data_IF_776434808084
#
_entry.id   IF_776434808084
#
_cell.length_a   1.000
_cell.length_b   1.000
_cell.length_c   1.000
_cell.angle_alpha   90.00
_cell.angle_beta   90.00
_cell.angle_gamma   90.00
#
_symmetry.space_group_name_H-M   'P 1'
#
loop_
_entity.id
_entity.type
_entity.pdbx_description
1 polymer ?
#
# COMPACT_ATOMS: atom_id res chain seq x y z
N UNK A 1 -13.64 2.78 17.83
CA UNK A 1 -13.52 1.81 16.69
C UNK A 1 -11.75 2.14 16.41
N UNK A 2 -11.35 3.21 17.22
CA UNK A 2 -10.01 3.35 16.68
C UNK A 2 -9.23 4.35 15.43
N UNK A 3 -10.65 4.29 15.02
CA UNK A 3 -10.47 5.54 13.91
C UNK A 3 -11.93 6.69 13.56
N UNK A 4 -11.46 7.65 12.97
CA UNK A 4 -12.32 8.35 12.72
C UNK A 4 -13.32 8.70 10.88
N UNK A 5 -14.42 9.09 10.90
CA UNK A 5 -15.03 8.68 9.35
C UNK A 5 -15.25 10.55 9.07
N UNK A 6 -13.87 10.80 8.44
CA UNK A 6 -13.92 12.37 7.63
C UNK A 6 -14.33 11.89 6.14
N UNK A 7 -14.83 10.99 5.43
CA UNK A 7 -15.28 11.06 4.08
C UNK A 7 -16.90 11.80 3.73
N UNK A 8 -17.01 13.15 3.37
CA UNK A 8 -17.87 13.60 3.33
C UNK A 8 -19.08 12.68 2.34
N UNK A 9 -20.43 12.69 2.43
CA UNK A 9 -21.45 11.59 1.57
C UNK A 9 -21.44 11.93 0.60
N UNK A 10 -21.51 13.41 -0.13
CA UNK A 10 -21.06 13.90 -1.58
C UNK A 10 -19.62 13.06 -2.18
N UNK A 11 -18.81 12.74 -1.54
CA UNK A 11 -17.47 12.19 -1.87
C UNK A 11 -17.59 10.74 -2.09
N UNK A 12 -19.08 9.92 -1.95
CA UNK A 12 -19.16 8.81 -1.54
C UNK A 12 -19.57 8.50 -2.68
N UNK A 13 -19.03 7.43 -3.57
CA UNK A 13 -19.32 7.06 -5.10
C UNK A 13 -20.07 5.97 -4.98
N UNK A 14 -20.03 5.35 -4.09
CA UNK A 14 -20.76 3.72 -3.58
C UNK A 14 -21.07 3.67 -2.00
N UNK A 15 -21.82 2.74 -2.09
CA UNK A 15 -22.29 2.19 -0.96
C UNK A 15 -20.61 1.39 0.39
N UNK A 16 -20.04 1.32 -0.29
CA UNK A 16 -18.93 0.51 0.08
C UNK A 16 -17.90 0.87 -0.59
N UNK A 17 -17.25 2.13 -0.50
CA UNK A 17 -15.79 2.29 -1.09
C UNK A 17 -14.42 1.72 -0.72
N UNK A 18 -14.05 1.51 -1.68
CA UNK A 18 -12.30 0.51 -1.56
C UNK A 18 -12.63 -1.01 -1.14
N UNK A 19 -11.57 -1.78 -0.56
CA UNK A 19 -11.46 -3.09 0.23
C UNK A 19 -12.83 -3.36 0.82
N UNK A 20 -13.67 -4.58 0.68
CA UNK A 20 -15.13 -5.05 1.29
C UNK A 20 -14.21 -5.37 2.67
N UNK A 21 -14.95 -5.98 3.47
CA UNK A 21 -14.67 -6.78 4.48
C UNK A 21 -13.54 -8.30 4.06
N UNK A 22 -14.18 -8.82 3.01
CA UNK A 22 -13.88 -10.41 2.54
C UNK A 22 -12.23 -9.54 2.23
N UNK A 23 -11.90 -8.88 1.42
CA UNK A 23 -10.66 -8.31 0.48
C UNK A 23 -9.98 -7.82 1.66
N UNK A 24 -10.12 -6.94 2.23
CA UNK A 24 -9.60 -6.71 3.97
C UNK A 24 -8.94 -7.95 4.74
N UNK A 25 -9.98 -8.79 5.35
CA UNK A 25 -9.47 -9.59 6.06
C UNK A 25 -8.53 -10.46 5.35
N UNK A 26 -8.59 -11.08 3.66
CA UNK A 26 -7.82 -11.33 3.09
C UNK A 26 -6.59 -10.78 3.07
N UNK A 27 -6.42 -9.74 2.87
CA UNK A 27 -5.29 -8.85 3.07
C UNK A 27 -4.19 -8.82 4.50
N UNK A 28 -5.25 -8.76 5.47
CA UNK A 28 -4.34 -8.92 6.54
C UNK A 28 -3.74 -10.30 6.43
N UNK A 29 -4.58 -11.48 6.22
CA UNK A 29 -4.50 -12.80 6.08
C UNK A 29 -2.50 -12.83 5.52
N UNK A 30 -3.25 -12.18 4.42
CA UNK A 30 -1.52 -12.35 3.44
C UNK A 30 -0.37 -11.82 3.86
N UNK A 31 -0.45 -10.74 4.37
CA UNK A 31 0.47 -9.70 4.94
C UNK A 31 1.11 -9.74 6.21
N UNK A 32 -0.03 -10.57 6.93
CA UNK A 32 0.46 -11.30 8.57
C UNK A 32 1.43 -12.45 8.41
N UNK A 33 1.21 -13.23 7.35
CA UNK A 33 2.14 -14.16 7.10
C UNK A 33 3.36 -13.82 6.58
N UNK A 34 3.83 -12.88 6.44
CA UNK A 34 5.27 -11.88 6.18
C UNK A 34 5.30 -11.92 4.05
N UNK A 35 4.65 -12.77 3.24
CA UNK A 35 5.01 -12.82 1.97
C UNK A 35 5.50 -11.35 1.21
N UNK A 36 5.34 -10.14 2.07
CA UNK A 36 5.56 -8.86 1.56
C UNK A 36 6.67 -8.45 2.83
N UNK A 37 7.36 -9.30 3.12
CA UNK A 37 8.47 -8.28 4.41
C UNK A 37 9.41 -8.30 3.98
N UNK A 38 9.97 -8.26 2.48
CA UNK A 38 11.46 -7.74 2.02
C UNK A 38 10.73 -6.05 1.50
N UNK A 39 9.26 -5.71 0.97
CA UNK A 39 9.21 -4.16 0.70
C UNK A 39 9.10 -3.73 2.00
N UNK A 40 8.40 -4.05 3.03
CA UNK A 40 8.27 -3.28 4.35
C UNK A 40 9.61 -3.37 4.86
N UNK A 41 10.74 -4.50 4.82
CA UNK A 41 12.34 -3.95 4.84
C UNK A 41 12.73 -2.88 4.46
N UNK A 42 12.53 -3.09 3.16
CA UNK A 42 12.94 -1.68 2.18
C UNK A 42 12.29 -0.20 3.21
N UNK A 43 11.11 -0.57 2.99
CA UNK A 43 10.49 1.01 3.24
C UNK A 43 10.98 1.04 4.86
N UNK A 44 10.77 0.56 5.71
CA UNK A 44 11.84 0.73 7.22
C UNK A 44 12.79 1.12 6.95
N UNK A 45 14.00 0.49 6.31
CA UNK A 45 15.26 1.23 6.06
C UNK A 45 15.29 2.46 5.74
N UNK A 46 14.76 2.70 4.45
CA UNK A 46 14.57 4.50 3.68
C UNK A 46 14.14 5.35 5.08
N UNK A 47 13.15 5.03 5.74
CA UNK A 47 12.56 5.36 6.63
C UNK A 47 13.29 6.03 7.49
N UNK A 48 14.25 5.00 8.25
CA UNK A 48 15.18 5.39 9.54
C UNK A 48 16.12 5.77 8.91
N UNK A 49 17.01 5.93 7.41
CA UNK A 49 18.19 6.57 6.85
C UNK A 49 17.82 8.34 6.23
N UNK A 50 16.64 8.35 6.01
CA UNK A 50 15.87 9.67 5.62
C UNK A 50 15.20 10.51 6.28
N UNK A 51 14.54 9.61 7.65
CA UNK A 51 13.48 10.87 8.44
C UNK A 51 14.66 11.32 9.72
N UNK A 52 14.60 12.63 10.19
CA UNK A 52 14.29 13.37 11.30
C UNK A 52 14.21 12.22 12.68
N UNK A 53 14.15 12.71 14.00
CA UNK A 53 14.24 12.62 14.89
C UNK A 53 12.14 12.17 15.06
N UNK A 54 11.85 13.12 15.01
CA UNK A 54 9.86 13.22 15.33
C UNK A 54 9.69 13.47 13.67
N UNK A 55 9.33 12.66 12.60
CA UNK A 55 8.87 12.59 11.29
C UNK A 55 7.39 12.92 11.53
N UNK A 56 6.99 13.54 10.81
CA UNK A 56 5.17 13.53 10.43
C UNK A 56 4.87 12.79 9.37
N UNK A 57 4.38 11.52 9.08
CA UNK A 57 4.40 10.82 7.94
C UNK A 57 2.94 10.49 8.04
N UNK A 58 2.76 10.28 6.71
CA UNK A 58 0.95 10.32 5.84
C UNK A 58 1.11 8.77 4.99
N UNK A 59 0.72 7.76 5.67
CA UNK A 59 0.56 6.95 4.68
C UNK A 59 -1.32 6.86 4.06
N UNK A 60 -0.92 7.50 2.73
CA UNK A 60 -2.19 7.62 1.91
C UNK A 60 -2.89 6.51 1.06
N UNK A 61 -3.49 5.96 1.69
CA UNK A 61 -4.23 4.61 1.22
C UNK A 61 -3.64 3.09 1.71
N UNK A 62 -3.29 3.91 3.15
CA UNK A 62 -2.84 2.24 4.61
C UNK A 62 -3.67 0.98 3.97
N UNK A 63 -4.63 0.83 3.86
CA UNK A 63 -5.34 -0.21 3.76
C UNK A 63 -5.15 -0.70 5.19
N UNK A 64 -5.41 -1.86 5.41
CA UNK A 64 -4.77 -2.80 6.81
C UNK A 64 -4.01 -2.25 7.88
N UNK A 65 -3.25 -1.32 7.05
CA UNK A 65 -2.15 -0.81 8.08
C UNK A 65 -0.90 -1.60 8.25
N UNK A 66 -0.52 -2.54 7.64
CA UNK A 66 0.48 -3.55 7.66
C UNK A 66 2.00 -2.85 7.44
N UNK A 67 2.16 -1.91 6.48
CA UNK A 67 3.20 -1.19 6.18
C UNK A 67 3.34 -0.10 6.89
N UNK A 68 2.03 0.64 7.04
CA UNK A 68 1.94 2.08 8.48
C UNK A 68 2.90 1.30 9.79
N UNK A 69 2.11 0.35 10.21
CA UNK A 69 2.02 -0.05 11.73
C UNK A 69 3.75 -0.44 11.89
N UNK A 70 4.49 -1.18 10.74
CA UNK A 70 5.80 -1.75 10.54
C UNK A 70 6.84 -0.33 10.88
N UNK A 71 6.62 0.37 9.82
CA UNK A 71 7.20 1.36 9.52
C UNK A 71 7.37 2.37 11.01
N UNK A 72 6.10 2.62 11.42
CA UNK A 72 5.91 3.01 13.09
C UNK A 72 6.86 2.53 13.52
N UNK A 73 6.84 0.97 13.96
CA UNK A 73 7.31 0.43 15.34
C UNK A 73 8.78 0.11 15.16
N UNK A 74 9.64 0.51 13.45
CA UNK A 74 10.48 0.67 13.62
C UNK A 74 11.20 1.63 13.82
N UNK A 75 10.56 3.02 13.59
CA UNK A 75 11.21 4.17 13.87
C UNK A 75 11.61 4.31 15.25
N UNK A 76 10.19 3.82 16.37
CA UNK A 76 10.24 3.62 17.87
C UNK A 76 10.78 2.94 18.47
N UNK A 77 11.41 1.91 17.09
CA UNK A 77 12.62 1.05 18.11
C UNK A 77 13.68 1.82 17.52
N UNK A 78 14.12 2.65 17.32
CA UNK A 78 15.32 3.21 17.10
C UNK A 78 15.37 4.66 17.97
N UNK A 79 14.13 4.46 19.10
CA UNK A 79 14.42 5.57 19.69
C UNK A 79 13.83 7.23 18.98
N UNK A 80 13.18 6.77 17.95
CA UNK A 80 12.81 8.56 17.14
C UNK A 80 11.00 8.17 17.65
N UNK A 81 10.36 9.61 17.74
CA UNK A 81 9.08 9.77 18.11
C UNK A 81 8.01 10.36 16.89
N UNK A 82 7.96 8.96 15.78
CA UNK A 82 7.00 9.70 14.72
C UNK A 82 5.67 9.95 14.93
N UNK A 83 5.09 11.11 14.36
CA UNK A 83 3.59 11.33 14.37
C UNK A 83 3.50 10.78 12.87
N UNK A 84 2.02 9.67 13.22
CA UNK A 84 1.79 9.04 11.99
C UNK A 84 0.34 9.08 11.65
N UNK A 85 -0.05 9.44 10.83
CA UNK A 85 -1.04 9.08 10.14
C UNK A 85 -1.46 8.46 9.07
N UNK A 86 -2.41 7.21 9.03
CA UNK A 86 -2.92 6.50 7.55
C UNK A 86 -4.76 7.00 7.70
N UNK A 87 -4.46 6.94 6.11
CA UNK A 87 -5.83 7.12 6.00
C UNK A 87 -6.29 6.24 4.20
N UNK A 88 -7.58 5.70 4.09
CA UNK A 88 -8.19 4.88 3.59
C UNK A 88 -9.73 4.60 3.21
N UNK A 89 -10.09 4.82 2.19
CA UNK A 89 -11.32 4.89 1.71
C UNK A 89 -11.94 3.82 2.33
N UNK A 90 -12.12 3.17 2.74
CA UNK A 90 -11.98 1.56 3.30
C UNK A 90 -12.15 1.48 4.77
N UNK A 91 -13.42 1.41 5.29
CA UNK A 91 -13.38 1.54 7.01
C UNK A 91 -13.63 -0.01 7.24
N UNK A 92 -13.33 -0.69 6.61
CA UNK A 92 -13.04 -2.53 6.67
C UNK A 92 -11.90 -2.42 6.75
N UNK A 93 -10.81 -2.00 6.25
CA UNK A 93 -9.49 -1.94 6.20
C UNK A 93 -9.15 -0.86 7.78
N UNK A 94 -9.67 0.30 7.54
CA UNK A 94 -9.12 0.97 8.49
C UNK A 94 -9.80 0.46 10.12
N UNK A 95 -10.93 -0.72 10.22
CA UNK A 95 -10.86 -1.26 11.42
C UNK A 95 -9.99 -2.33 11.67
N UNK A 96 -9.10 -3.02 10.71
CA UNK A 96 -8.17 -3.57 11.08
C UNK A 96 -6.81 -2.97 11.48
N UNK A 97 -6.51 -2.02 10.94
CA UNK A 97 -5.46 -1.17 10.94
C UNK A 97 -5.71 -0.56 12.11
N UNK A 98 -6.57 0.21 12.66
CA UNK A 98 -6.65 1.11 13.93
C UNK A 98 -6.24 -0.13 15.54
N UNK A 99 -6.30 -1.45 14.89
CA UNK A 99 -6.13 -2.24 15.91
C UNK A 99 -4.93 -3.13 16.17
N UNK A 100 -4.40 -2.93 14.73
CA UNK A 100 -2.70 -3.39 14.57
C UNK A 100 -1.58 -2.49 15.56
N UNK A 101 -2.02 -1.00 15.40
CA UNK A 101 -1.13 0.16 15.86
C UNK A 101 -2.00 0.95 16.57
N UNK A 102 -2.09 1.17 17.74
CA UNK A 102 -2.95 2.10 18.38
C UNK A 102 -2.29 4.21 18.62
N UNK A 103 -1.46 3.84 18.66
CA UNK A 103 -1.13 5.21 18.69
C UNK A 103 -0.56 6.03 17.58
N UNK A 104 -1.01 5.57 16.31
CA UNK A 104 -1.18 5.80 15.26
C UNK A 104 -2.68 6.34 15.03
N UNK A 105 -3.07 7.68 14.38
CA UNK A 105 -3.94 8.35 13.82
C UNK A 105 -4.88 7.66 12.58
N UNK A 106 -5.81 7.04 12.74
CA UNK A 106 -6.87 6.17 11.38
C UNK A 106 -7.84 7.14 11.05
N UNK A 107 -7.94 7.60 9.64
CA UNK A 107 -9.12 7.93 9.32
C UNK A 107 -9.73 7.76 7.73
N UNK A 108 -11.11 7.20 7.74
CA UNK A 108 -11.64 7.51 6.30
C UNK A 108 -11.72 8.40 6.02
N UNK A 109 -10.91 8.68 4.38
CA UNK A 109 -10.48 10.09 3.67
C UNK A 109 -10.68 9.34 2.66
N UNK A 110 -10.84 10.28 1.16
CA UNK A 110 -10.13 10.23 0.26
C UNK A 110 -8.98 11.11 -0.26
N UNK A 111 -8.22 10.27 -0.60
CA UNK A 111 -6.59 10.47 -0.95
C UNK A 111 -6.81 12.27 -2.05
N UNK A 112 -7.87 12.54 -2.74
CA UNK A 112 -7.69 13.29 -3.56
C UNK A 112 -8.12 14.57 -2.81
N UNK A 113 -8.74 14.55 -0.96
CA UNK A 113 -8.78 15.89 -0.35
C UNK A 113 -8.94 14.99 1.19
N UNK A 114 -7.81 15.31 1.78
CA UNK A 114 -7.73 14.81 2.52
C UNK A 114 -7.39 16.27 3.87
N UNK A 115 -7.99 15.93 5.28
CA UNK A 115 -8.36 17.19 5.80
C UNK A 115 -7.14 17.72 7.14
N UNK A 116 -5.73 17.61 6.25
CA UNK A 116 -4.65 18.09 6.61
C UNK A 116 -4.63 19.99 6.37
N UNK A 117 -3.71 19.93 6.90
CA UNK A 117 -2.99 21.70 6.57
C UNK A 117 -2.03 21.31 5.35
N UNK A 118 -1.46 22.54 4.89
CA UNK A 118 -1.00 22.43 3.62
C UNK A 118 0.58 22.52 4.66
N UNK A 119 1.50 21.70 3.93
CA UNK A 119 2.91 21.48 4.01
C UNK A 119 2.76 21.19 5.72
N UNK A 120 1.72 20.32 6.01
CA UNK A 120 2.09 19.77 6.98
C UNK A 120 2.91 18.10 7.25
N UNK A 121 3.35 17.56 6.52
CA UNK A 121 3.61 16.29 5.85
C UNK A 121 5.01 16.37 5.60
N UNK A 122 6.24 15.32 6.68
CA UNK A 122 7.36 15.47 6.29
C UNK A 122 7.76 14.41 5.23
N UNK A 123 7.00 13.37 5.03
CA UNK A 123 6.91 12.12 4.49
C UNK A 123 5.70 11.80 3.96
N UNK A 124 5.37 11.44 2.88
CA UNK A 124 4.28 10.90 2.62
C UNK A 124 4.70 9.26 1.44
N UNK A 125 3.51 8.39 2.10
CA UNK A 125 3.61 6.59 1.86
C UNK A 125 2.38 6.42 0.56
N UNK A 126 2.30 6.23 -0.06
CA UNK A 126 1.21 6.00 -1.10
C UNK A 126 1.92 4.42 -1.45
N UNK A 127 0.96 3.21 -1.27
CA UNK A 127 1.40 2.14 -1.44
C UNK A 127 0.19 1.38 -1.99
N UNK A 128 0.14 0.99 -3.19
CA UNK A 128 -1.10 0.44 -4.48
C UNK A 128 -1.99 1.38 -4.33
N UNK A 129 -2.24 2.40 -4.12
CA UNK A 129 -2.97 3.11 -3.83
C UNK A 129 -3.20 4.28 -4.82
N UNK A 130 -4.71 4.87 -5.57
CA UNK A 130 -4.65 5.74 -6.41
C UNK A 130 -3.91 7.27 -5.70
N UNK A 131 -3.03 7.79 -7.16
CA UNK A 131 -2.00 8.50 -7.15
C UNK A 131 -2.56 10.29 -7.06
N UNK A 132 -2.75 10.87 -6.14
CA UNK A 132 -3.48 12.16 -5.76
C UNK A 132 -2.61 13.03 -5.96
N UNK A 133 -1.98 13.48 -6.98
CA UNK A 133 -0.11 14.26 -6.88
C UNK A 133 -0.69 15.47 -6.68
N UNK A 134 -1.79 16.27 -6.81
CA UNK A 134 -2.28 17.64 -6.51
C UNK A 134 -2.36 17.54 -5.02
N UNK A 135 -2.92 16.53 -4.53
CA UNK A 135 -3.12 16.73 -2.90
C UNK A 135 -1.55 16.55 -2.05
N UNK A 136 -1.24 15.75 -2.73
CA UNK A 136 0.27 15.20 -2.01
C UNK A 136 1.42 15.90 -2.31
N UNK A 137 1.02 16.82 -3.24
CA UNK A 137 1.74 18.38 -3.65
C UNK A 137 1.75 19.52 -2.48
N UNK A 138 0.15 19.25 -2.16
CA UNK A 138 -0.48 20.48 -1.04
C UNK A 138 -0.21 19.86 0.39
N UNK A 139 0.14 19.08 0.84
CA UNK A 139 0.23 18.03 2.23
C UNK A 139 1.68 18.25 2.40
N UNK A 140 2.90 17.75 1.52
CA UNK A 140 4.41 17.88 1.94
C UNK A 140 4.92 19.50 2.02
N UNK A 141 5.56 19.10 2.52
CA UNK A 141 6.71 20.40 3.11
C UNK A 141 7.80 20.58 2.15
N UNK A 142 8.02 21.72 1.55
CA UNK A 142 9.18 21.93 0.62
C UNK A 142 10.40 20.94 0.88
N UNK A 143 10.94 20.46 -0.07
CA UNK A 143 11.69 19.32 0.46
C UNK A 143 11.46 18.13 1.04
N UNK A 144 10.15 17.61 1.58
CA UNK A 144 9.22 16.41 2.10
C UNK A 144 9.40 15.90 0.82
N UNK A 145 9.46 14.12 1.15
CA UNK A 145 9.88 13.07 0.71
C UNK A 145 8.29 12.52 0.30
N UNK A 146 8.09 12.07 -0.89
CA UNK A 146 7.04 11.18 -1.80
C UNK A 146 7.48 9.85 -1.83
N UNK A 147 7.25 8.68 -1.09
CA UNK A 147 7.23 7.30 -1.89
C UNK A 147 5.92 6.45 -2.49
N UNK A 148 6.35 6.16 -4.13
CA UNK A 148 5.24 6.09 -4.82
C UNK A 148 5.44 3.98 -4.52
N UNK A 149 4.99 3.09 -4.23
CA UNK A 149 5.18 2.14 -4.69
C UNK A 149 4.08 1.66 -5.31
N UNK A 150 4.70 0.48 -6.55
CA UNK A 150 4.12 0.06 -7.68
C UNK A 150 4.74 -1.23 -7.90
N UNK A 151 3.55 -2.44 -8.29
CA UNK A 151 4.06 -3.29 -8.91
C UNK A 151 5.16 -3.30 -9.95
N UNK A 152 6.04 -4.31 -10.12
CA UNK A 152 6.75 -3.99 -11.35
C UNK A 152 6.86 -5.15 -12.14
N UNK A 153 7.43 -5.33 -13.52
CA UNK A 153 7.08 -5.86 -14.49
C UNK A 153 6.40 -7.47 -14.41
N UNK A 154 7.20 -7.92 -13.61
CA UNK A 154 7.13 -9.21 -13.21
C UNK A 154 6.18 -9.85 -12.12
N UNK A 155 5.95 -8.69 -11.23
CA UNK A 155 5.27 -9.26 -10.15
C UNK A 155 3.67 -10.42 -10.54
N UNK A 156 3.91 -11.22 -9.37
CA UNK A 156 2.55 -12.15 -9.62
C UNK A 156 2.92 -12.65 -11.26
N UNK A 157 3.79 -12.78 -11.88
CA UNK A 157 3.66 -13.36 -13.11
C UNK A 157 3.60 -14.98 -12.84
N UNK A 158 3.70 -15.93 -12.46
CA UNK A 158 3.40 -16.95 -12.22
C UNK A 158 1.67 -16.93 -12.26
N UNK A 159 0.95 -16.02 -11.15
CA UNK A 159 -0.43 -16.13 -10.52
C UNK A 159 -0.95 -15.54 -11.94
N UNK A 160 -0.47 -14.89 -13.00
CA UNK A 160 -1.01 -13.92 -14.30
C UNK A 160 -0.99 -14.95 -14.94
N UNK A 161 0.18 -16.05 -15.27
CA UNK A 161 -0.09 -17.19 -16.10
C UNK A 161 -1.22 -18.48 -15.78
N UNK A 162 -1.26 -18.23 -14.16
CA UNK A 162 -2.42 -19.15 -14.01
C UNK A 162 -3.97 -18.99 -14.59
N UNK A 163 -3.90 -17.32 -14.69
CA UNK A 163 -5.42 -16.63 -14.43
C UNK A 163 -5.41 -16.33 -16.09
N UNK A 164 -4.60 -16.08 -16.73
CA UNK A 164 -5.00 -15.58 -17.99
C UNK A 164 -4.60 -16.63 -19.61
N UNK A 165 -4.87 -16.28 -20.25
CA UNK A 165 -4.50 -17.71 -21.47
C UNK A 165 -3.79 -16.47 -22.01
N UNK A 166 -3.45 -15.11 -21.93
CA UNK A 166 -2.50 -14.58 -22.59
C UNK A 166 -1.97 -13.17 -21.84
N UNK A 167 -1.18 -13.53 -20.97
CA UNK A 167 -0.72 -12.78 -19.79
C UNK A 167 0.40 -11.81 -20.17
N UNK A 168 0.69 -10.78 -19.55
CA UNK A 168 1.23 -9.55 -19.99
C UNK A 168 1.94 -8.93 -18.68
N UNK A 169 3.01 -8.80 -19.07
CA UNK A 169 3.94 -7.60 -17.38
C UNK A 169 3.05 -6.50 -17.57
N UNK A 170 3.79 -5.91 -16.09
CA UNK A 170 3.28 -4.55 -15.70
C UNK A 170 4.03 -3.79 -16.86
N UNK A 171 3.23 -2.43 -17.25
CA UNK A 171 4.12 -1.64 -17.81
C UNK A 171 5.38 -0.85 -16.35
N UNK A 172 6.43 -0.83 -16.68
CA UNK A 172 7.09 0.28 -16.03
C UNK A 172 7.59 1.40 -16.54
N UNK A 173 7.37 2.45 -15.85
CA UNK A 173 7.70 4.09 -16.51
C UNK A 173 7.92 4.80 -15.44
N UNK A 174 9.10 5.50 -15.87
CA UNK A 174 9.89 6.22 -15.10
C UNK A 174 8.96 7.71 -15.34
N UNK A 175 8.39 7.91 -14.50
CA UNK A 175 7.20 9.27 -14.90
C UNK A 175 7.53 10.52 -14.16
N UNK A 176 8.15 11.55 -14.58
CA UNK A 176 8.44 12.39 -13.73
C UNK A 176 7.14 13.39 -13.48
N UNK A 177 6.71 14.18 -12.12
CA UNK A 177 5.62 14.80 -11.82
C UNK A 177 6.08 15.92 -12.18
N UNK A 178 5.00 17.31 -11.78
CA UNK A 178 5.45 18.54 -11.98
C UNK A 178 5.08 19.18 -10.47
N UNK A 179 6.10 19.50 -9.80
CA UNK A 179 6.41 20.32 -8.53
C UNK A 179 7.24 19.61 -7.66
N UNK A 180 7.86 17.91 -8.52
CA UNK A 180 8.42 17.18 -7.84
C UNK A 180 9.75 16.74 -8.65
N UNK A 181 10.85 16.52 -7.14
CA UNK A 181 12.26 16.34 -8.05
C UNK A 181 12.04 14.52 -7.89
N UNK A 182 12.55 13.85 -9.26
CA UNK A 182 12.94 12.42 -8.84
C UNK A 182 14.27 12.51 -8.40
N UNK A 183 14.16 11.14 -7.49
CA UNK A 183 15.74 10.88 -6.81
C UNK A 183 15.83 9.63 -7.30
N UNK A 184 15.21 8.69 -7.23
CA UNK A 184 15.60 7.28 -7.37
C UNK A 184 14.32 6.25 -7.60
N UNK A 185 14.56 5.12 -8.11
CA UNK A 185 13.75 4.01 -8.25
C UNK A 185 14.55 2.83 -7.17
N UNK A 186 13.97 2.32 -6.02
CA UNK A 186 14.58 1.20 -5.32
C UNK A 186 13.35 -0.48 -5.74
N UNK A 187 14.55 -0.97 -6.69
CA UNK A 187 13.65 -2.51 -6.83
C UNK A 187 13.56 -3.23 -5.83
N UNK A 188 12.43 -4.17 -5.73
CA UNK A 188 12.16 -4.96 -4.75
C UNK A 188 12.06 -6.01 -5.00
N UNK A 189 12.59 -6.96 -5.25
CA UNK A 189 12.75 -8.48 -6.30
C UNK A 189 12.74 -9.67 -4.99
N UNK A 190 11.96 -10.83 -5.64
CA UNK A 190 11.76 -11.75 -4.73
C UNK A 190 10.76 -13.48 -5.44
N UNK A 191 10.99 -14.02 -4.65
CA UNK A 191 10.09 -15.24 -4.88
C UNK A 191 9.41 -15.44 -3.60
N UNK A 192 7.98 -16.01 -3.92
CA UNK A 192 7.32 -15.95 -2.53
C UNK A 192 6.64 -17.60 -2.82
N UNK A 193 6.53 -18.30 -1.94
CA UNK A 193 5.67 -19.66 -2.29
C UNK A 193 4.77 -19.70 -1.21
N UNK A 194 3.86 -20.22 -2.07
CA UNK A 194 2.23 -20.33 -1.19
C UNK A 194 2.22 -21.66 -1.15
N UNK A 195 2.04 -22.78 -0.01
CA UNK A 195 2.13 -23.80 0.52
C UNK A 195 0.42 -24.35 0.83
N UNK A 196 -0.33 -23.25 0.89
CA UNK A 196 -1.85 -23.44 1.06
C UNK A 196 -2.86 -22.64 -0.24
N UNK A 197 -4.00 -23.74 -0.45
CA UNK A 197 -4.38 -23.02 -1.07
C UNK A 197 -5.20 -22.10 -0.31
N UNK A 198 -5.97 -22.21 0.68
CA UNK A 198 -6.27 -20.36 1.81
C UNK A 198 -5.35 -19.16 0.91
N UNK A 199 -4.00 -19.77 1.01
CA UNK A 199 -3.04 -18.65 0.86
C UNK A 199 -2.77 -17.48 -0.52
N UNK A 200 -2.73 -18.43 -1.54
CA UNK A 200 -3.62 -18.50 -2.81
C UNK A 200 -4.52 -17.84 -2.99
N UNK A 201 -5.65 -18.23 -2.32
CA UNK A 201 -6.73 -17.46 -2.37
C UNK A 201 -6.72 -16.18 -1.71
N UNK A 202 -6.13 -15.65 -0.77
CA UNK A 202 -5.89 -14.88 -0.09
C UNK A 202 -5.30 -13.35 -0.94
N UNK A 203 -4.23 -13.89 -1.82
CA UNK A 203 -3.50 -13.91 -2.62
C UNK A 203 -4.38 -13.21 -3.55
N UNK A 204 -4.44 -13.64 -4.10
CA UNK A 204 -5.75 -13.49 -5.01
C UNK A 204 -6.94 -12.29 -5.01
N UNK A 205 -7.41 -12.65 -3.53
CA UNK A 205 -8.62 -12.23 -3.43
C UNK A 205 -7.96 -10.17 -3.14
N UNK A 206 -7.01 -10.29 -2.37
CA UNK A 206 -6.26 -9.27 -2.21
C UNK A 206 -5.98 -8.14 -3.77
N UNK A 207 -5.89 -8.42 -4.71
CA UNK A 207 -5.57 -8.34 -6.01
C UNK A 207 -6.59 -7.62 -6.85
N UNK A 208 -6.62 -6.63 -7.52
CA UNK A 208 -7.36 -6.16 -8.47
C UNK A 208 -7.96 -7.13 -9.63
N UNK A 209 -6.70 -8.39 -9.82
CA UNK A 209 -7.28 -9.44 -10.67
C UNK A 209 -8.97 -10.57 -9.95
N UNK A 210 -9.13 -10.52 -8.80
CA UNK A 210 -10.33 -10.87 -8.11
C UNK A 210 -11.59 -10.14 -8.89
N UNK A 211 -11.21 -9.59 -9.90
CA UNK A 211 -12.78 -9.09 -10.36
C UNK A 211 -12.87 -9.10 -11.57
N UNK A 212 -11.41 -9.34 -12.41
CA UNK A 212 -11.35 -9.05 -14.01
C UNK A 212 -10.67 -10.75 -14.07
N UNK A 213 -10.61 -11.57 -13.64
CA UNK A 213 -10.26 -13.14 -13.83
C UNK A 213 -11.27 -13.94 -14.49
N UNK A 214 -11.21 -14.14 -15.76
CA UNK A 214 -12.07 -15.10 -16.17
C UNK A 214 -12.74 -16.65 -15.39
N UNK A 215 -13.73 -17.31 -15.67
CA UNK A 215 -14.29 -18.29 -14.72
C UNK A 215 -13.20 -19.41 -14.97
N UNK A 216 -12.59 -19.53 -15.93
CA UNK A 216 -11.52 -20.90 -16.43
C UNK A 216 -10.54 -20.11 -15.73
N UNK A 217 -9.62 -19.02 -15.90
CA UNK A 217 -9.04 -19.01 -14.75
C UNK A 217 -8.87 -19.10 -13.66
N UNK A 218 -10.31 -18.44 -12.83
CA UNK A 218 -10.38 -18.86 -11.61
C UNK A 218 -10.42 -20.23 -11.31
N UNK A 219 -10.70 -21.14 -11.83
CA UNK A 219 -11.33 -22.83 -11.82
C UNK A 219 -9.93 -23.16 -11.71
N UNK A 220 -8.94 -22.55 -12.82
CA UNK A 220 -7.62 -23.59 -12.42
C UNK A 220 -7.06 -23.00 -11.20
N UNK A 221 -6.82 -21.55 -10.91
CA UNK A 221 -6.45 -21.22 -9.50
C UNK A 221 -7.07 -21.95 -8.22
N UNK A 222 -8.31 -22.40 -8.25
CA UNK A 222 -8.71 -22.93 -7.05
C UNK A 222 -8.37 -24.29 -7.14
N UNK A 223 -7.83 -24.68 -8.26
CA UNK A 223 -7.44 -26.60 -8.24
C UNK A 223 -5.92 -26.22 -8.05
N UNK A 224 -5.47 -25.18 -8.24
CA UNK A 224 -3.70 -25.28 -7.04
C UNK A 224 -3.59 -25.84 -5.78
N UNK A 225 -2.57 -26.23 -5.31
CA UNK A 225 -2.42 -27.08 -3.94
C UNK A 225 -1.14 -26.19 -3.25
N UNK A 226 -0.79 -25.65 -4.79
CA UNK A 226 0.66 -24.60 -3.94
C UNK A 226 0.71 -23.65 -5.62
N UNK A 227 1.43 -22.37 -4.94
CA UNK A 227 2.34 -21.59 -5.97
C UNK A 227 3.42 -21.34 -5.91
N UNK A 228 4.48 -20.98 -6.49
CA UNK A 228 5.19 -20.17 -6.39
C UNK A 228 5.17 -18.96 -7.42
N UNK A 229 5.45 -18.02 -6.38
CA UNK A 229 5.62 -16.65 -8.00
C UNK A 229 6.30 -15.62 -7.57
N UNK A 230 6.75 -14.68 -8.17
CA UNK A 230 7.84 -13.63 -8.55
C UNK A 230 7.06 -12.60 -7.52
N UNK A 231 7.54 -11.79 -6.72
CA UNK A 231 7.27 -10.96 -6.19
C UNK A 231 8.44 -9.63 -6.49
N UNK A 232 7.89 -8.68 -7.46
CA UNK A 232 8.60 -7.19 -7.75
C UNK A 232 7.73 -6.33 -7.68
N UNK A 233 8.04 -5.16 -7.41
CA UNK A 233 7.70 -4.00 -6.30
C UNK A 233 9.01 -2.91 -7.22
N UNK A 234 8.92 -1.62 -7.09
CA UNK A 234 9.24 -0.28 -7.65
C UNK A 234 8.75 1.03 -6.47
N UNK A 235 10.00 1.57 -5.90
CA UNK A 235 9.45 2.42 -4.79
C UNK A 235 10.15 3.76 -5.59
N UNK A 236 9.58 4.55 -6.31
CA UNK A 236 9.58 5.75 -6.66
C UNK A 236 9.65 6.59 -5.15
N UNK A 237 11.16 7.12 -5.98
CA UNK A 237 11.01 8.37 -4.67
C UNK A 237 11.47 9.62 -5.12
N UNK A 238 10.41 10.25 -4.58
CA UNK A 238 10.29 11.91 -4.87
C UNK A 238 10.44 12.80 -4.00
N UNK A 239 11.27 13.91 -4.29
CA UNK A 239 11.79 15.16 -3.30
C UNK A 239 10.57 16.35 -3.67
N UNK A 240 10.00 16.93 -2.76
CA UNK A 240 9.04 18.19 -3.33
C UNK A 240 10.23 19.20 -3.67
N UNK A 241 9.54 20.37 -4.16
CA UNK A 241 10.45 20.99 -4.36
C UNK A 241 9.70 22.76 -3.82
#
# INVERSE_FOLDING_TARGET
>A
EGYVYLLPPNQRHSSAPGDDKGMAAARRDFLSKEYYLSLLNTLCSWFLSDSGDSPVILDAGCGEGYYTAGIYQALMSQGRHPRMAGTDISKFSLRIAAKREHSIEFAVASSYHLPLADQSVDALLNCFSPLALEEFHRLLRPGGSFLYVVPGANHLWELKQVLYDHPYPNEERETPYDGFTYQTIVPVDGVITLERQSDIHALFQMTPYYWKTPKAGAERLAALEHLTTQISFRIHIFQKR
#
